data_IF_890887576694
#
_entry.id   IF_890887576694
#
_cell.length_a   1.000
_cell.length_b   1.000
_cell.length_c   1.000
_cell.angle_alpha   90.00
_cell.angle_beta   90.00
_cell.angle_gamma   90.00
#
_symmetry.space_group_name_H-M   'P 1'
#
loop_
_entity.id
_entity.type
_entity.pdbx_description
1 polymer ?
#
# COMPACT_ATOMS: atom_id res chain seq x y z
N UNK A 1 -24.60 -1.04 -5.61
CA UNK A 1 -24.11 -1.53 -3.84
C UNK A 1 -23.14 -0.55 -3.42
N UNK A 2 -23.14 0.34 -2.65
CA UNK A 2 -22.15 1.42 -1.65
C UNK A 2 -21.10 0.83 -2.12
N UNK A 3 -19.92 1.01 -2.04
CA UNK A 3 -18.53 0.55 -1.47
C UNK A 3 -18.30 0.68 -0.18
N UNK A 4 -17.73 -0.03 0.71
CA UNK A 4 -17.24 0.44 1.60
C UNK A 4 -16.43 1.76 1.98
N UNK A 5 -16.40 2.38 3.56
CA UNK A 5 -15.12 3.47 3.79
C UNK A 5 -13.82 2.85 3.59
N UNK A 6 -13.55 1.48 3.83
CA UNK A 6 -12.31 0.99 3.61
C UNK A 6 -12.02 1.07 2.15
N UNK A 7 -12.30 0.82 1.60
CA UNK A 7 -12.37 0.62 0.15
C UNK A 7 -12.11 2.01 -0.31
N UNK A 8 -13.09 2.79 0.15
CA UNK A 8 -12.73 4.14 -0.21
C UNK A 8 -11.67 4.79 0.09
N UNK A 9 -11.28 4.66 1.22
CA UNK A 9 -10.14 5.33 1.99
C UNK A 9 -8.73 4.76 1.27
N UNK A 10 -8.81 2.75 0.91
CA UNK A 10 -7.85 2.88 0.53
C UNK A 10 -7.19 3.21 -1.29
N UNK A 11 -8.43 3.40 -1.96
CA UNK A 11 -8.66 3.70 -3.11
C UNK A 11 -7.84 5.68 -3.18
N UNK A 12 -8.29 6.28 -2.42
CA UNK A 12 -7.24 7.61 -1.79
C UNK A 12 -6.15 7.70 -1.89
N UNK A 13 -5.79 6.37 -0.65
CA UNK A 13 -4.15 6.29 -0.51
C UNK A 13 -3.19 5.55 -1.92
N UNK A 14 -4.17 5.29 -2.58
CA UNK A 14 -3.16 4.93 -4.18
C UNK A 14 -3.27 5.89 -4.98
N UNK A 15 -4.47 6.49 -4.96
CA UNK A 15 -4.35 7.58 -5.48
C UNK A 15 -3.31 8.85 -5.35
N UNK A 16 -3.13 9.06 -4.29
CA UNK A 16 -2.57 10.20 -3.49
C UNK A 16 -1.10 9.37 -3.80
N UNK A 17 -0.85 8.25 -3.83
CA UNK A 17 0.89 7.68 -3.87
C UNK A 17 0.92 8.02 -5.22
N UNK A 18 0.03 7.85 -6.37
CA UNK A 18 0.28 7.82 -7.51
C UNK A 18 0.68 9.11 -8.17
N UNK A 19 0.01 10.09 -7.51
CA UNK A 19 -0.14 11.50 -8.15
C UNK A 19 1.06 12.14 -7.54
N UNK A 20 1.70 11.89 -6.14
CA UNK A 20 2.77 12.19 -5.47
C UNK A 20 4.01 11.22 -5.49
N UNK A 21 5.25 10.96 -6.78
CA UNK A 21 5.75 10.38 -7.07
C UNK A 21 6.77 9.92 -5.24
N UNK A 22 6.86 8.77 -5.23
CA UNK A 22 7.61 8.14 -4.21
C UNK A 22 8.81 7.83 -4.41
N UNK A 23 9.75 8.50 -4.03
CA UNK A 23 11.56 8.30 -4.28
C UNK A 23 12.13 7.17 -4.78
N UNK A 24 11.64 5.62 -4.24
CA UNK A 24 12.13 4.75 -4.65
C UNK A 24 11.31 3.31 -4.67
N UNK A 25 10.15 4.19 -5.36
CA UNK A 25 8.64 3.19 -5.98
C UNK A 25 8.62 3.25 -7.06
N UNK A 26 9.27 2.34 -8.13
CA UNK A 26 8.88 2.39 -9.40
C UNK A 26 7.41 1.98 -10.26
N UNK A 27 6.76 1.09 -9.31
CA UNK A 27 5.66 0.53 -9.94
C UNK A 27 4.82 0.31 -8.82
N UNK A 28 3.49 0.64 -8.61
CA UNK A 28 2.46 0.47 -7.73
C UNK A 28 1.00 -0.11 -8.38
N UNK A 29 0.02 -1.09 -7.46
CA UNK A 29 -0.99 -1.39 -8.64
C UNK A 29 -1.79 -2.64 -7.92
N UNK A 30 -2.97 -2.46 -7.63
CA UNK A 30 -3.96 -3.41 -7.06
C UNK A 30 -3.58 -4.92 -7.79
N UNK A 31 -3.90 -5.75 -7.41
CA UNK A 31 -3.86 -7.06 -7.65
C UNK A 31 -5.34 -7.70 -7.90
N UNK A 32 -5.55 -7.85 -9.31
CA UNK A 32 -6.85 -8.95 -9.70
C UNK A 32 -8.34 -8.06 -9.23
N UNK A 33 -8.04 -6.20 -9.43
CA UNK A 33 -9.38 -5.52 -8.70
C UNK A 33 -9.58 -5.92 -7.13
N UNK A 34 -8.67 -6.19 -6.56
CA UNK A 34 -8.55 -6.21 -5.12
C UNK A 34 -8.08 -5.41 -4.20
N UNK A 35 -8.85 -4.29 -4.20
CA UNK A 35 -8.47 -3.10 -3.29
C UNK A 35 -7.82 -3.05 -1.72
N UNK A 36 -7.34 -4.98 -1.31
CA UNK A 36 -7.18 -5.11 -0.14
C UNK A 36 -5.63 -5.49 -0.87
N UNK A 37 -5.45 -6.06 -2.24
CA UNK A 37 -3.73 -6.06 -1.99
C UNK A 37 -3.15 -5.20 -2.91
N UNK A 38 -2.26 -4.80 -3.08
CA UNK A 38 -1.51 -4.02 -4.03
C UNK A 38 -0.02 -5.13 -3.80
N UNK A 39 0.48 -4.30 -5.10
CA UNK A 39 1.77 -5.34 -5.12
C UNK A 39 2.94 -3.70 -6.02
N UNK A 40 4.05 -3.92 -6.10
CA UNK A 40 4.68 -2.99 -6.69
C UNK A 40 6.12 -3.81 -6.59
N UNK A 41 6.89 -2.38 -6.87
CA UNK A 41 8.30 -2.23 -7.56
C UNK A 41 9.30 -1.72 -6.68
N UNK A 42 10.74 -1.55 -6.15
CA UNK A 42 11.02 -0.75 -5.45
C UNK A 42 12.56 -0.86 -5.73
N UNK A 43 13.55 0.44 -5.85
CA UNK A 43 14.73 0.54 -5.93
C UNK A 43 15.36 0.82 -4.46
N UNK A 44 16.82 -0.65 -4.65
CA UNK A 44 17.54 0.24 -3.54
C UNK A 44 18.08 1.38 -3.31
N UNK A 45 17.70 1.96 -1.98
CA UNK A 45 18.36 3.38 -1.52
C UNK A 45 20.01 3.40 -1.90
N UNK A 46 20.46 4.82 -2.73
CA UNK A 46 22.00 4.53 -2.68
C UNK A 46 22.67 4.85 -1.36
N UNK A 47 23.37 4.67 -1.26
CA UNK A 47 24.22 4.58 0.05
C UNK A 47 23.54 3.52 1.22
N UNK A 48 23.37 2.55 0.82
CA UNK A 48 23.03 1.17 1.51
C UNK A 48 23.55 -0.13 0.68
N UNK A 49 23.24 -1.23 1.58
CA UNK A 49 23.77 -2.79 1.05
C UNK A 49 22.95 -3.17 -0.24
N UNK A 50 21.65 -1.86 -0.26
CA UNK A 50 20.91 -2.68 -1.10
C UNK A 50 20.71 -2.11 -2.49
N UNK A 51 21.80 -1.08 -3.04
CA UNK A 51 22.31 -0.10 -3.84
C UNK A 51 21.98 -0.88 -5.21
N UNK A 52 21.64 -0.21 -6.07
CA UNK A 52 21.68 -1.22 -7.74
C UNK A 52 20.24 -2.53 -8.22
N UNK A 53 19.62 -2.93 -6.06
CA UNK A 53 19.20 -3.77 -6.12
C UNK A 53 17.42 -3.56 -6.88
N UNK A 54 16.69 -4.35 -6.97
CA UNK A 54 15.23 -3.82 -7.43
C UNK A 54 14.39 -4.95 -6.86
N UNK A 55 13.44 -4.68 -6.00
CA UNK A 55 12.56 -5.58 -5.06
C UNK A 55 11.44 -5.49 -5.62
N UNK A 56 10.52 -6.56 -5.39
CA UNK A 56 8.84 -6.56 -5.85
C UNK A 56 8.69 -6.95 -4.46
N UNK A 57 7.33 -6.38 -4.29
CA UNK A 57 6.97 -6.53 -2.64
C UNK A 57 5.38 -6.71 -2.70
N UNK A 58 4.34 -7.11 -1.91
CA UNK A 58 3.33 -7.18 -2.10
C UNK A 58 2.46 -6.48 -0.33
N UNK A 59 1.78 -5.56 -0.38
CA UNK A 59 1.10 -5.43 0.70
C UNK A 59 -0.65 -5.95 0.40
N UNK A 60 -0.98 -6.47 1.90
CA UNK A 60 -2.05 -7.08 2.00
C UNK A 60 -2.74 -6.46 2.96
N UNK A 61 -4.05 -5.46 3.33
CA UNK A 61 -4.75 -4.99 4.24
C UNK A 61 -5.64 -5.92 4.51
N UNK A 62 -5.27 -5.94 6.15
CA UNK A 62 -6.23 -6.73 6.70
C UNK A 62 -7.07 -5.80 7.57
N UNK A 63 -9.06 -6.23 7.61
CA UNK A 63 -9.31 -5.68 8.19
C UNK A 63 -9.35 -5.20 10.53
N UNK A 64 -8.35 -6.32 10.31
CA UNK A 64 -7.69 -6.30 12.13
C UNK A 64 -7.33 -5.19 12.65
N UNK A 65 -7.18 -4.38 11.46
CA UNK A 65 -6.65 -2.08 12.38
C UNK A 65 -8.23 -2.02 13.19
N UNK A 66 -8.79 -2.28 12.50
CA UNK A 66 -10.33 -1.64 13.54
C UNK A 66 -10.96 -2.25 14.42
N UNK A 67 -10.59 -3.42 14.69
CA UNK A 67 -10.44 -3.86 15.95
C UNK A 67 -9.73 -3.87 16.81
N UNK A 68 -8.75 -3.60 16.76
CA UNK A 68 -7.95 -3.12 18.12
C UNK A 68 -7.86 -1.67 18.49
N UNK A 69 -8.94 -0.62 17.63
CA UNK A 69 -9.12 0.78 17.80
C UNK A 69 -10.42 0.46 18.47
N UNK A 70 -11.36 -0.69 18.68
CA UNK A 70 -12.20 -0.57 19.20
C UNK A 70 -11.93 -1.14 20.50
N UNK A 71 -11.09 -2.26 20.67
CA UNK A 71 -10.43 -2.59 21.85
C UNK A 71 -9.92 -1.59 22.95
N UNK A 72 -9.22 -0.58 22.58
CA UNK A 72 -8.11 0.30 23.29
C UNK A 72 -8.95 1.00 23.56
N UNK A 73 -10.77 1.39 23.49
CA UNK A 73 -11.08 2.63 24.24
C UNK A 73 -12.31 2.09 25.07
N UNK A 74 -11.51 1.07 25.60
CA UNK A 74 -12.34 0.78 27.15
C UNK A 74 -11.77 0.60 28.45
#
# INVERSE_FOLDING_TARGET
>A
MAESKSVQRLRQELNDLLANALEFVTDLEVVEDDPYHWKGKMIGPPDTPYTGGTFEFEITFTQWSILYERLQKI
#
